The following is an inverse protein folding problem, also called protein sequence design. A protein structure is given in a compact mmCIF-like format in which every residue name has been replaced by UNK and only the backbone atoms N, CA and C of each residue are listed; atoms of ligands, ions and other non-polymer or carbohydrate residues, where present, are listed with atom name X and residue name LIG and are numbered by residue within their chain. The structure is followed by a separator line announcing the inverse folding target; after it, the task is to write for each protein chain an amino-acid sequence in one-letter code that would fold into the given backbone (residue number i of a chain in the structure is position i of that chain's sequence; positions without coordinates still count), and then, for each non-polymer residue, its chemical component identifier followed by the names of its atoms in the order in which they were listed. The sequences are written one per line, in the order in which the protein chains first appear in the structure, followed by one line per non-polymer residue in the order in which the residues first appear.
data_IF_873441348250
#
_entry.id   IF_873441348250
#
_cell.length_a   1.000
_cell.length_b   1.000
_cell.length_c   1.000
_cell.angle_alpha   90.00
_cell.angle_beta   90.00
_cell.angle_gamma   90.00
#
_symmetry.space_group_name_H-M   'P 1'
#
loop_
_entity.id
_entity.type
_entity.pdbx_description
1 polymer ?
#
# COMPACT_ATOMS: atom_id res chain seq x y z
N UNK A 1 44.63 -28.97 21.63
CA UNK A 1 43.99 -28.72 20.37
C UNK A 1 42.87 -28.41 20.47
N UNK A 2 42.90 -27.59 19.93
CA UNK A 2 41.29 -26.01 19.90
C UNK A 2 40.33 -26.07 20.07
N UNK A 3 39.41 -26.03 21.09
CA UNK A 3 38.18 -26.37 20.60
C UNK A 3 37.52 -24.77 20.76
N UNK A 4 37.97 -23.61 19.84
CA UNK A 4 36.83 -22.71 20.34
C UNK A 4 36.05 -22.44 18.69
N UNK A 5 35.97 -23.30 17.94
CA UNK A 5 35.21 -22.98 16.53
C UNK A 5 34.28 -22.87 16.56
N UNK A 6 33.61 -24.01 16.88
CA UNK A 6 32.18 -24.74 16.53
C UNK A 6 30.98 -23.62 16.76
N UNK A 7 31.20 -22.79 17.85
CA UNK A 7 29.59 -22.05 18.19
C UNK A 7 29.45 -20.93 17.24
N UNK A 8 30.60 -20.23 16.72
CA UNK A 8 30.85 -19.23 16.08
C UNK A 8 30.02 -19.49 14.46
N UNK A 9 29.61 -20.61 14.13
CA UNK A 9 29.24 -20.60 12.97
C UNK A 9 27.60 -21.04 12.89
N UNK A 10 26.96 -20.79 14.16
CA UNK A 10 25.42 -20.85 14.57
C UNK A 10 25.09 -19.32 14.21
N UNK A 11 25.85 -18.16 14.89
CA UNK A 11 25.36 -17.01 14.72
C UNK A 11 25.18 -16.14 13.10
N UNK A 12 25.75 -16.75 12.46
CA UNK A 12 26.00 -16.51 10.92
C UNK A 12 24.94 -16.74 9.77
N UNK A 13 23.91 -17.41 10.74
CA UNK A 13 22.55 -17.84 10.26
C UNK A 13 21.47 -17.02 10.12
N UNK A 14 21.83 -15.60 10.49
CA UNK A 14 20.96 -14.71 11.16
C UNK A 14 20.29 -13.66 10.21
N UNK A 15 20.58 -13.95 8.88
CA UNK A 15 20.33 -12.23 8.17
C UNK A 15 20.27 -12.80 6.57
N UNK A 16 19.16 -13.57 6.22
CA UNK A 16 18.02 -13.54 4.91
C UNK A 16 17.27 -12.83 5.22
N UNK A 17 17.43 -11.68 5.10
CA UNK A 17 16.35 -10.26 4.74
C UNK A 17 15.83 -10.38 3.27
N UNK A 18 14.62 -10.74 2.79
CA UNK A 18 14.34 -10.58 1.85
C UNK A 18 13.32 -8.93 1.63
N UNK A 19 14.19 -8.87 0.58
CA UNK A 19 14.03 -7.22 0.22
C UNK A 19 12.76 -7.24 -0.18
N UNK A 20 11.79 -6.58 -0.02
CA UNK A 20 10.17 -6.22 -0.94
C UNK A 20 10.30 -4.65 -1.29
N UNK A 21 10.50 -4.89 -2.74
CA UNK A 21 10.46 -3.44 -3.68
C UNK A 21 8.91 -3.58 -4.03
N UNK A 22 8.97 -1.95 -3.88
CA UNK A 22 7.58 -1.36 -3.61
C UNK A 22 7.12 -0.46 -5.30
N UNK A 23 6.79 -0.75 -6.31
CA UNK A 23 6.68 -0.07 -7.69
C UNK A 23 5.03 0.52 -7.78
N UNK A 24 4.97 1.18 -8.68
CA UNK A 24 3.75 2.42 -8.67
C UNK A 24 3.72 2.37 -10.48
N UNK A 25 2.62 2.44 -11.07
CA UNK A 25 2.28 3.18 -12.17
C UNK A 25 1.90 4.23 -11.79
N UNK A 26 2.10 5.50 -12.40
CA UNK A 26 1.09 6.59 -12.54
C UNK A 26 0.59 7.15 -13.46
N UNK A 27 -0.83 6.88 -13.09
CA UNK A 27 -2.15 8.21 -14.63
C UNK A 27 -1.69 9.31 -13.68
N UNK A 28 -1.74 10.01 -14.81
CA UNK A 28 -1.99 11.18 -15.03
C UNK A 28 -2.78 12.04 -13.96
N UNK A 29 -3.91 11.75 -13.67
CA UNK A 29 -4.85 12.25 -12.43
C UNK A 29 -3.97 12.33 -11.20
N UNK A 30 -3.30 11.29 -10.86
CA UNK A 30 -2.69 11.11 -9.51
C UNK A 30 -1.08 10.62 -9.29
N UNK A 31 -1.01 11.68 -8.36
CA UNK A 31 0.78 11.02 -8.06
C UNK A 31 0.61 10.12 -6.80
N UNK A 32 0.84 8.26 -6.81
CA UNK A 32 0.83 7.87 -6.11
C UNK A 32 1.69 6.87 -6.33
N UNK A 33 2.35 6.95 -5.17
CA UNK A 33 4.16 6.08 -4.82
C UNK A 33 4.20 6.03 -3.09
N UNK A 34 4.89 5.00 -3.40
CA UNK A 34 5.53 4.49 -1.99
C UNK A 34 6.25 5.43 -1.12
N UNK A 35 5.98 5.56 0.14
CA UNK A 35 6.97 6.11 0.67
C UNK A 35 8.09 5.66 1.14
N UNK A 36 8.79 4.15 0.92
CA UNK A 36 9.87 3.62 0.97
C UNK A 36 9.87 2.43 -0.06
N UNK A 37 10.55 3.00 -0.89
CA UNK A 37 11.07 2.25 -2.28
C UNK A 37 11.48 0.67 -2.11
N UNK A 38 11.66 0.11 -1.03
CA UNK A 38 12.02 -0.83 -0.60
C UNK A 38 12.16 -1.16 0.75
N UNK A 39 11.23 -2.25 1.68
CA UNK A 39 11.61 -2.70 3.28
C UNK A 39 12.26 -3.69 3.15
N UNK A 40 13.20 -4.15 4.22
CA UNK A 40 13.44 -5.77 4.66
C UNK A 40 12.70 -6.00 5.60
N UNK A 41 12.61 -7.55 5.44
CA UNK A 41 11.39 -8.18 5.88
C UNK A 41 12.00 -9.71 6.40
N UNK A 42 11.75 -10.01 7.58
CA UNK A 42 12.35 -11.53 8.00
C UNK A 42 10.57 -12.61 7.65
N UNK A 43 10.84 -13.50 6.85
CA UNK A 43 9.87 -14.49 6.86
C UNK A 43 9.08 -14.91 8.06
N UNK A 44 7.66 -14.86 8.61
CA UNK A 44 7.64 -14.93 9.65
C UNK A 44 7.25 -13.49 10.33
N UNK A 45 7.20 -12.76 10.03
CA UNK A 45 7.19 -11.60 10.57
C UNK A 45 5.83 -10.35 9.91
N UNK A 46 5.21 -9.89 10.54
CA UNK A 46 3.95 -8.63 9.31
C UNK A 46 5.09 -7.77 9.37
N UNK A 47 4.93 -6.87 8.35
CA UNK A 47 5.13 -5.61 7.54
C UNK A 47 4.34 -4.06 7.49
N UNK A 48 4.13 -3.24 7.93
CA UNK A 48 3.06 -2.29 7.38
C UNK A 48 4.44 -1.48 6.11
N UNK A 49 3.97 -1.21 5.63
CA UNK A 49 4.41 0.02 4.38
C UNK A 49 2.94 1.31 3.97
N UNK A 50 3.26 2.62 3.56
CA UNK A 50 2.76 2.99 3.56
C UNK A 50 2.66 3.27 1.66
N UNK A 51 1.99 3.93 0.79
CA UNK A 51 2.02 4.90 -0.06
C UNK A 51 1.01 5.92 -0.04
N UNK A 52 1.41 7.08 -0.78
CA UNK A 52 1.09 8.32 -1.04
C UNK A 52 0.16 8.64 -2.35
N UNK A 53 -1.06 9.07 -1.83
CA UNK A 53 -1.59 9.03 -3.10
C UNK A 53 -2.17 11.10 -3.19
N UNK A 54 -1.44 12.20 -4.13
CA UNK A 54 -2.04 13.19 -4.62
C UNK A 54 -2.44 13.13 -5.78
N UNK A 55 -4.18 13.71 -5.51
CA UNK A 55 -4.62 14.52 -6.18
C UNK A 55 -4.38 15.60 -6.72
N UNK A 56 -3.87 15.92 -8.31
CA UNK A 56 -3.33 16.55 -9.21
C UNK A 56 -3.76 17.67 -9.85
N UNK A 57 -5.80 17.38 -10.24
CA UNK A 57 -6.82 17.63 -10.55
C UNK A 57 -7.56 19.01 -10.17
N UNK A 58 -8.06 20.09 -10.50
CA UNK A 58 -9.24 21.10 -9.40
C UNK A 58 -10.31 20.20 -9.80
N UNK A 59 -10.73 18.59 -9.83
CA UNK A 59 -11.71 18.39 -9.43
C UNK A 59 -11.76 17.43 -8.53
N UNK A 60 -12.63 16.70 -7.75
CA UNK A 60 -12.56 15.66 -7.07
C UNK A 60 -12.62 14.10 -7.65
N UNK A 61 -11.74 13.25 -7.50
CA UNK A 61 -11.83 12.35 -7.76
C UNK A 61 -12.19 10.79 -7.07
N UNK A 62 -12.70 10.06 -7.84
CA UNK A 62 -12.76 8.47 -7.22
C UNK A 62 -11.48 7.51 -7.78
N UNK A 63 -10.78 7.16 -7.06
CA UNK A 63 -10.43 6.01 -7.46
C UNK A 63 -10.08 4.85 -6.95
N UNK A 64 -10.02 3.39 -7.16
CA UNK A 64 -9.54 2.32 -6.89
C UNK A 64 -7.97 1.48 -6.88
N UNK A 65 -7.31 0.87 -6.45
CA UNK A 65 -5.89 0.22 -6.55
C UNK A 65 -6.15 -0.99 -6.95
N UNK A 66 -5.64 -1.64 -7.71
CA UNK A 66 -5.53 -2.93 -7.97
C UNK A 66 -3.77 -3.50 -7.69
N UNK A 67 -3.49 -4.52 -7.27
CA UNK A 67 -1.48 -5.08 -7.04
C UNK A 67 -1.75 -6.12 -7.98
N UNK A 68 -0.24 -6.49 -7.74
CA UNK A 68 0.33 -7.38 -7.94
C UNK A 68 1.37 -7.96 -7.61
N UNK A 69 2.36 -9.27 -7.29
CA UNK A 69 3.29 -9.69 -6.90
C UNK A 69 4.19 -10.47 -7.44
N UNK A 70 5.25 -9.84 -7.87
CA UNK A 70 6.36 -11.05 -8.74
C UNK A 70 7.49 -11.01 -7.51
N UNK A 71 8.08 -12.33 -7.87
CA UNK A 71 7.75 -13.45 -8.99
C UNK A 71 6.99 -14.01 -8.42
N UNK A 72 6.23 -14.54 -9.40
CA UNK A 72 4.34 -15.31 -9.48
C UNK A 72 4.63 -15.87 -8.22
N UNK A 73 5.43 -17.17 -8.63
CA UNK A 73 6.14 -17.78 -7.88
C UNK A 73 6.27 -18.00 -5.59
N UNK A 74 6.18 -16.62 -5.58
CA UNK A 74 6.26 -16.20 -4.53
C UNK A 74 5.18 -15.64 -3.77
N UNK A 75 3.87 -15.68 -4.57
CA UNK A 75 2.71 -15.41 -4.24
C UNK A 75 1.79 -16.20 -3.35
N UNK A 76 1.95 -17.72 -3.70
CA UNK A 76 1.50 -18.00 -2.42
C UNK A 76 2.07 -18.08 -1.10
N UNK A 77 3.71 -17.55 -0.88
CA UNK A 77 4.24 -17.19 0.24
C UNK A 77 3.73 -15.81 1.22
N UNK A 78 2.71 -14.74 0.06
CA UNK A 78 2.93 -13.52 0.36
C UNK A 78 1.38 -13.44 0.77
N UNK A 79 0.89 -13.35 2.13
CA UNK A 79 -0.55 -12.64 2.70
C UNK A 79 -0.67 -11.13 2.63
N UNK A 80 -1.41 -10.92 1.74
CA UNK A 80 -1.50 -9.51 2.16
C UNK A 80 -2.68 -9.47 3.03
N UNK A 81 -2.40 -9.01 4.23
CA UNK A 81 -3.78 -8.65 5.29
C UNK A 81 -4.33 -7.89 5.39
N UNK A 82 -3.97 -6.36 5.09
CA UNK A 82 -5.03 -5.38 4.97
C UNK A 82 -4.37 -4.64 3.72
N UNK A 83 -5.76 -4.05 3.07
CA UNK A 83 -5.58 -3.30 1.81
C UNK A 83 -6.93 -2.15 1.93
N UNK A 84 -6.04 -0.74 1.45
CA UNK A 84 -7.20 0.16 1.28
C UNK A 84 -7.84 -0.71 -0.46
N UNK A 85 -7.11 -1.00 -1.21
CA UNK A 85 -7.15 -1.17 -2.62
C UNK A 85 -9.49 -1.57 -2.68
N UNK A 86 -9.40 -2.05 -1.83
CA UNK A 86 -10.87 -2.31 -1.72
C UNK A 86 -11.91 -1.70 -1.80
N UNK A 87 -12.02 -0.17 -1.21
CA UNK A 87 -12.52 0.85 -1.06
C UNK A 87 -11.85 1.80 -1.95
N UNK A 88 -13.10 2.31 -2.64
CA UNK A 88 -13.05 3.69 -3.68
C UNK A 88 -12.29 4.88 -2.76
N UNK A 89 -11.32 5.21 -3.13
CA UNK A 89 -10.70 6.55 -1.97
C UNK A 89 -11.30 7.88 -3.25
N UNK A 90 -11.77 8.44 -2.29
CA UNK A 90 -12.38 10.00 -3.05
C UNK A 90 -11.22 10.95 -2.43
N UNK A 91 -10.50 11.78 -2.92
CA UNK A 91 -9.77 12.95 -3.06
C UNK A 91 -10.68 14.54 -3.65
N UNK A 92 -10.55 15.14 -2.57
CA UNK A 92 -10.45 16.50 -3.10
C UNK A 92 -9.47 16.82 -4.37
N UNK A 93 -9.23 18.33 -4.44
CA UNK A 93 -8.64 19.08 -5.36
C UNK A 93 -7.49 18.79 -4.26
N UNK A 94 -5.93 18.82 -4.69
CA UNK A 94 -5.19 18.77 -4.02
C UNK A 94 -4.89 17.84 -2.52
N UNK A 95 -6.00 16.92 -2.51
CA UNK A 95 -5.94 16.47 -1.26
C UNK A 95 -4.76 15.45 -1.50
N UNK A 96 -3.88 14.84 -0.30
CA UNK A 96 -3.34 13.51 -0.70
C UNK A 96 -3.69 12.83 0.51
N UNK A 97 -3.91 11.30 0.48
CA UNK A 97 -3.93 10.14 1.89
C UNK A 97 -2.88 9.80 1.77
N UNK A 98 -2.44 9.03 2.72
CA UNK A 98 -1.55 7.94 3.31
C UNK A 98 -2.31 6.72 3.34
N UNK A 99 -1.75 5.59 2.48
CA UNK A 99 -2.88 4.35 2.34
C UNK A 99 -1.49 3.52 2.84
N UNK A 100 -2.06 3.04 3.83
CA UNK A 100 -1.56 1.89 4.82
C UNK A 100 -1.46 0.15 3.96
N UNK A 101 -0.82 -0.32 3.70
CA UNK A 101 -0.56 -1.98 3.37
C UNK A 101 0.05 -2.85 4.67
N UNK A 102 -0.79 -3.59 4.84
CA UNK A 102 0.06 -4.68 5.82
C UNK A 102 0.20 -6.17 4.93
N UNK A 103 1.52 -6.63 4.91
CA UNK A 103 1.63 -7.67 5.04
C UNK A 103 2.17 -8.84 5.60
N UNK A 104 2.27 -10.21 4.68
CA UNK A 104 3.25 -11.29 6.07
C UNK A 104 3.75 -12.29 4.60
N UNK A 105 5.79 -12.27 4.85
CA UNK A 105 6.23 -13.24 4.06
C UNK A 105 6.24 -14.49 5.09
N UNK A 106 4.89 -16.02 4.22
CA UNK A 106 5.65 -16.89 5.15
C UNK A 106 6.59 -17.80 5.06
N UNK A 107 7.51 -18.01 6.42
CA UNK A 107 8.76 -18.47 6.46
C UNK A 107 8.79 -19.71 5.81
N UNK A 108 7.88 -20.11 5.16
CA UNK A 108 8.25 -21.77 4.76
C UNK A 108 8.77 -21.30 3.09
N UNK A 109 8.58 -20.29 2.29
CA UNK A 109 9.30 -19.57 1.00
C UNK A 109 10.77 -20.05 1.25
N UNK A 110 11.45 -20.08 2.79
CA UNK A 110 12.57 -20.42 2.60
C UNK A 110 13.11 -21.76 2.99
N UNK A 111 12.11 -22.54 2.93
CA UNK A 111 12.31 -23.96 2.54
C UNK A 111 12.16 -24.54 1.31
N UNK A 112 11.11 -23.77 0.21
CA UNK A 112 10.64 -24.39 -0.91
C UNK A 112 12.14 -24.36 -1.87
N UNK A 113 12.64 -25.55 -2.56
CA UNK A 113 13.57 -25.69 -3.22
C UNK A 113 13.48 -24.73 -4.46
N UNK A 114 11.93 -24.37 -5.03
CA UNK A 114 11.64 -23.70 -6.23
C UNK A 114 11.83 -22.44 -5.84
N UNK A 115 11.39 -21.90 -4.84
CA UNK A 115 12.01 -20.32 -4.21
C UNK A 115 13.46 -19.66 -3.80
N UNK A 116 14.08 -21.00 -3.71
CA UNK A 116 15.63 -20.64 -3.30
C UNK A 116 16.10 -19.39 -4.40
N UNK A 117 15.89 -19.29 -5.44
CA UNK A 117 16.49 -17.97 -5.98
C UNK A 117 15.69 -16.62 -5.51
N UNK A 118 14.80 -17.02 -4.64
CA UNK A 118 13.98 -15.31 -4.51
C UNK A 118 14.47 -14.54 -3.15
N UNK A 119 15.20 -13.74 -3.41
CA UNK A 119 16.16 -13.17 -2.65
C UNK A 119 14.95 -11.44 -2.69
N UNK A 120 13.81 -11.45 -3.33
CA UNK A 120 13.50 -9.78 -3.72
C UNK A 120 11.78 -10.33 -3.84
N UNK A 121 11.08 -9.59 -3.35
CA UNK A 121 9.44 -10.14 -3.56
C UNK A 121 9.42 -8.37 -4.50
N UNK A 122 8.87 -8.05 -5.17
CA UNK A 122 8.11 -6.92 -5.58
C UNK A 122 6.42 -6.78 -5.66
N UNK A 123 6.16 -6.07 -4.82
CA UNK A 123 4.91 -5.46 -4.57
C UNK A 123 4.19 -4.24 -5.36
N UNK A 124 3.55 -4.51 -6.44
CA UNK A 124 3.14 -3.11 -7.24
C UNK A 124 1.94 -3.17 -6.88
N UNK A 125 1.90 -2.13 -7.03
CA UNK A 125 0.37 -0.99 -7.11
C UNK A 125 -0.07 -0.46 -8.00
N UNK A 126 -1.12 -0.24 -8.87
CA UNK A 126 -1.42 0.84 -10.02
C UNK A 126 -2.89 1.48 -9.26
N UNK A 127 -2.61 2.85 -9.61
CA UNK A 127 -4.43 3.38 -9.32
C UNK A 127 -5.06 3.53 -10.32
N UNK A 128 -5.89 3.11 -10.40
CA UNK A 128 -6.76 3.60 -11.62
C UNK A 128 -8.18 4.30 -11.22
N UNK A 129 -8.77 5.33 -12.19
CA UNK A 129 -9.77 6.43 -11.41
C UNK A 129 -11.27 5.14 -11.81
N UNK A 130 -11.74 5.39 -10.65
CA UNK A 130 -13.40 4.69 -10.34
C UNK A 130 -14.34 5.16 -11.60
N UNK A 131 -14.89 4.38 -12.00
CA UNK A 131 -16.55 4.95 -12.98
C UNK A 131 -16.93 5.70 -12.18
N UNK A 132 -17.39 7.02 -12.30
CA UNK A 132 -18.39 8.16 -11.87
C UNK A 132 -19.41 7.54 -11.72
N UNK A 133 -19.89 7.04 -10.88
CA UNK A 133 -21.43 7.26 -10.56
C UNK A 133 -21.90 8.47 -10.83
N UNK A 134 -22.59 9.23 -11.65
CA UNK A 134 -22.86 10.35 -11.98
C UNK A 134 -23.70 10.99 -11.27
N UNK A 135 -23.28 11.30 -9.47
CA UNK A 135 -24.22 12.07 -8.62
C UNK A 135 -22.97 13.43 -8.34
N UNK A 136 -23.78 14.07 -8.67
CA UNK A 136 -23.07 15.28 -8.10
C UNK A 136 -22.59 15.65 -6.99
N UNK A 137 -21.49 16.14 -6.95
CA UNK A 137 -20.73 16.18 -5.54
C UNK A 137 -21.45 17.74 -5.17
N UNK A 138 -22.50 17.00 -3.74
CA UNK A 138 -23.28 18.30 -3.26
C UNK A 138 -21.99 19.48 -2.68
N UNK A 139 -22.19 20.59 -3.42
CA UNK A 139 -21.67 22.03 -2.65
C UNK A 139 -21.30 21.67 -1.37
N UNK A 140 -20.47 22.45 -0.13
CA UNK A 140 -20.42 22.58 0.66
C UNK A 140 -21.49 23.88 1.19
N UNK A 141 -22.37 24.19 1.69
CA UNK A 141 -23.32 25.20 1.71
C UNK A 141 -22.88 25.89 2.72
N UNK A 142 -22.29 27.22 2.47
CA UNK A 142 -21.96 28.03 3.57
C UNK A 142 -22.70 29.44 2.85
N UNK A 143 -23.62 29.55 4.17
CA UNK A 143 -24.38 30.90 4.25
C UNK A 143 -25.90 30.42 5.26
N UNK A 144 -25.66 30.29 6.29
CA UNK A 144 -26.05 31.35 7.66
C UNK A 144 -27.51 31.95 7.62
N UNK A 145 -27.61 30.92 9.10
CA UNK A 145 -29.32 32.12 9.40
C UNK A 145 -28.44 33.30 10.15
N UNK A 146 -29.84 34.05 10.78
CA UNK A 146 -31.03 34.15 10.41
C UNK A 146 -31.15 35.84 10.89
N UNK A 147 -32.54 36.49 9.97
CA UNK A 147 -33.71 36.63 11.11
C UNK A 147 -35.03 36.55 10.16
N UNK A 148 -36.30 36.00 11.76
CA UNK A 148 -37.33 35.89 11.07
C UNK A 148 -37.78 37.51 11.21
N UNK A 149 -38.65 37.93 10.27
CA UNK A 149 -39.43 39.14 10.77
C UNK A 149 -40.60 38.83 10.75
N UNK A 150 -41.43 39.03 11.81
CA UNK A 150 -42.88 39.52 11.92
C UNK A 150 -43.89 39.14 11.50
N UNK A 151 -44.79 38.62 12.53
CA UNK A 151 -46.33 38.39 12.55
C UNK A 151 -47.42 39.24 11.98
N UNK A 152 -48.13 38.73 10.74
CA UNK A 152 -49.35 39.43 10.86
C UNK A 152 -50.16 38.65 10.21
N UNK A 153 -51.16 38.38 11.32
CA UNK A 153 -52.50 38.31 11.27
C UNK A 153 -53.33 39.38 12.70
#
# INVERSE_FOLDING_TARGET
MNRRNRTTSLLLAAVVCGMVGLSFASVPLWDFRPLETAVRVHPGEQRQVFFRAVNRTSETVTGTATYNVTPTKTGIYFDKLQCFCFNEQQLGPGESRDMSVVFFVDPDLLTDPNTSDVSTITLSYTMFRAPQSDSPAEKPNAAANPPQKSAVN
#
